data_IF_147597848720
#
_entry.id   IF_147597848720
#
_cell.length_a   1.000
_cell.length_b   1.000
_cell.length_c   1.000
_cell.angle_alpha   90.00
_cell.angle_beta   90.00
_cell.angle_gamma   90.00
#
_symmetry.space_group_name_H-M   'P 1'
#
loop_
_entity.id
_entity.type
_entity.pdbx_description
1 polymer ?
#
# COMPACT_ATOMS: atom_id res chain seq x y z
N UNK A 1 10.90 14.32 22.78
CA UNK A 1 10.41 13.06 21.52
C UNK A 1 10.44 11.81 22.52
N UNK A 2 11.00 11.47 23.52
CA UNK A 2 10.64 10.33 24.20
C UNK A 2 9.64 10.10 24.91
N UNK A 3 8.71 10.96 25.75
CA UNK A 3 8.01 11.06 26.17
C UNK A 3 6.35 10.81 25.27
N UNK A 4 6.86 11.51 24.32
CA UNK A 4 5.56 11.05 23.22
C UNK A 4 5.25 10.02 22.60
N UNK A 5 6.46 8.93 22.42
CA UNK A 5 6.59 7.80 21.41
C UNK A 5 5.42 7.05 22.07
N UNK A 6 5.50 6.44 23.47
CA UNK A 6 4.53 5.91 24.24
C UNK A 6 3.11 6.03 23.25
N UNK A 7 2.52 7.27 23.44
CA UNK A 7 1.03 7.97 23.08
C UNK A 7 1.23 7.40 21.80
N UNK A 8 2.20 8.40 20.59
CA UNK A 8 2.21 7.43 19.47
C UNK A 8 1.80 6.55 19.16
N UNK A 9 3.14 5.62 19.91
CA UNK A 9 3.03 3.72 18.99
C UNK A 9 1.96 3.16 19.85
N UNK A 10 1.10 3.69 20.72
CA UNK A 10 -0.46 3.20 20.90
C UNK A 10 -1.43 3.62 20.44
N UNK A 11 -1.38 4.94 20.08
CA UNK A 11 -2.19 5.52 18.70
C UNK A 11 -2.45 4.67 17.72
N UNK A 12 -1.11 4.66 17.17
CA UNK A 12 -0.92 4.14 15.94
C UNK A 12 -1.26 2.61 15.81
N UNK A 13 -1.42 1.54 16.84
CA UNK A 13 -1.58 -0.06 16.92
C UNK A 13 -3.11 0.69 17.50
N UNK A 14 -3.59 1.28 17.69
CA UNK A 14 -5.60 1.35 18.07
C UNK A 14 -5.93 1.98 16.65
N UNK A 15 -5.22 2.52 15.63
CA UNK A 15 -5.23 2.76 14.35
C UNK A 15 -5.67 1.60 13.46
N UNK A 16 -4.21 1.26 13.25
CA UNK A 16 -4.09 0.12 12.65
C UNK A 16 -4.87 -1.33 12.54
N UNK A 17 -5.17 -1.82 14.52
CA UNK A 17 -6.01 -2.90 14.57
C UNK A 17 -7.51 -2.24 14.32
N UNK A 18 -7.76 -1.35 14.45
CA UNK A 18 -9.44 -0.39 14.03
C UNK A 18 -9.63 -0.03 12.74
N UNK A 19 -8.35 -0.18 11.47
CA UNK A 19 -8.96 -0.40 10.13
C UNK A 19 -8.82 -2.02 9.65
N UNK A 20 -8.39 -2.76 10.41
CA UNK A 20 -7.95 -4.36 10.52
C UNK A 20 -9.55 -4.82 11.28
N UNK A 21 -10.13 -4.44 11.72
CA UNK A 21 -11.52 -4.90 12.46
C UNK A 21 -12.20 -5.00 11.22
N UNK A 22 -12.97 -4.09 10.57
CA UNK A 22 -14.02 -3.85 9.72
C UNK A 22 -13.76 -5.48 8.71
N UNK A 23 -12.23 -6.06 8.67
CA UNK A 23 -12.10 -7.29 7.42
C UNK A 23 -12.98 -7.81 7.21
N UNK A 24 -13.83 -7.70 6.97
CA UNK A 24 -15.22 -9.39 6.14
C UNK A 24 -14.40 -10.05 5.25
N UNK A 25 -13.97 -11.40 5.18
CA UNK A 25 -13.59 -12.15 4.85
C UNK A 25 -14.26 -12.24 3.34
N UNK A 26 -15.69 -12.61 3.59
CA UNK A 26 -16.53 -12.46 2.66
C UNK A 26 -16.47 -11.34 1.75
N UNK A 27 -16.26 -9.98 1.69
CA UNK A 27 -16.30 -8.63 1.10
C UNK A 27 -15.02 -9.08 0.02
N UNK A 28 -14.26 -9.80 0.71
CA UNK A 28 -12.85 -10.09 0.20
C UNK A 28 -12.82 -10.87 -1.23
N UNK A 29 -13.95 -12.03 -1.30
CA UNK A 29 -14.25 -13.17 -1.59
C UNK A 29 -15.34 -12.56 -3.19
N UNK A 30 -16.46 -11.41 -2.64
CA UNK A 30 -16.85 -11.24 -3.81
C UNK A 30 -16.37 -10.27 -4.63
N UNK A 31 -15.42 -9.45 -4.24
CA UNK A 31 -14.88 -7.75 -4.48
C UNK A 31 -13.84 -8.46 -5.31
N UNK A 32 -13.63 -9.92 -6.15
CA UNK A 32 -12.36 -10.65 -7.12
C UNK A 32 -11.81 -9.53 -8.00
N UNK A 33 -12.74 -9.17 -8.93
CA UNK A 33 -12.23 -8.54 -10.13
C UNK A 33 -12.08 -7.01 -9.92
N UNK A 34 -13.06 -6.09 -8.81
CA UNK A 34 -12.31 -4.99 -8.90
C UNK A 34 -11.43 -4.80 -7.54
N UNK A 35 -11.27 -5.78 -7.23
CA UNK A 35 -9.55 -6.09 -6.37
C UNK A 35 -8.50 -5.70 -7.56
N UNK A 36 -8.21 -6.66 -8.61
CA UNK A 36 -7.37 -7.02 -9.66
C UNK A 36 -7.62 -5.97 -10.52
N UNK A 37 -8.66 -5.26 -10.93
CA UNK A 37 -7.96 -3.93 -11.68
C UNK A 37 -7.42 -2.66 -10.54
N UNK A 38 -7.95 -2.86 -9.19
CA UNK A 38 -7.30 -1.73 -8.40
C UNK A 38 -5.86 -2.10 -8.45
N UNK A 39 -5.62 -3.43 -7.86
CA UNK A 39 -4.43 -3.02 -7.74
C UNK A 39 -3.13 -3.38 -9.14
N UNK A 40 -3.84 -3.85 -10.37
CA UNK A 40 -2.98 -3.54 -11.62
C UNK A 40 -2.95 -2.10 -11.51
N UNK A 41 -4.37 -1.23 -11.62
CA UNK A 41 -4.56 0.46 -12.27
C UNK A 41 -2.95 0.85 -11.37
N UNK A 42 -3.43 0.35 -9.97
CA UNK A 42 -2.38 1.29 -8.87
C UNK A 42 -1.17 1.35 -9.17
N UNK A 43 -0.16 -0.14 -9.64
CA UNK A 43 0.89 -0.70 -10.13
C UNK A 43 1.49 0.17 -10.79
N UNK A 44 0.53 -0.04 -12.57
CA UNK A 44 1.05 0.78 -13.46
C UNK A 44 1.17 2.42 -13.30
N UNK A 45 0.30 2.99 -12.45
CA UNK A 45 0.31 4.14 -12.31
C UNK A 45 1.64 4.57 -11.45
N UNK A 46 1.53 3.64 -10.16
CA UNK A 46 3.43 4.09 -9.53
C UNK A 46 4.52 3.86 -10.01
N UNK A 47 4.75 2.71 -11.25
CA UNK A 47 5.52 2.01 -11.68
C UNK A 47 5.78 3.33 -12.88
N UNK A 48 4.84 3.20 -13.69
CA UNK A 48 4.84 4.26 -14.60
C UNK A 48 4.86 6.03 -14.42
N UNK A 49 4.45 6.01 -12.92
CA UNK A 49 4.57 7.71 -13.06
C UNK A 49 5.97 8.11 -12.21
N UNK A 50 6.53 7.35 -11.66
CA UNK A 50 7.91 6.70 -11.05
C UNK A 50 8.87 7.02 -11.88
N UNK A 51 8.80 6.04 -13.19
CA UNK A 51 9.35 6.42 -14.16
C UNK A 51 9.44 7.67 -15.31
N UNK A 52 8.40 8.08 -15.27
CA UNK A 52 8.15 8.90 -16.31
C UNK A 52 8.66 10.17 -15.39
N UNK A 53 8.41 10.72 -14.01
CA UNK A 53 8.77 11.57 -13.27
C UNK A 53 10.10 11.68 -13.34
N UNK A 54 10.87 10.62 -13.02
CA UNK A 54 12.53 10.43 -12.96
C UNK A 54 12.96 10.60 -14.40
N UNK A 55 12.91 10.38 -15.34
CA UNK A 55 13.17 10.94 -16.66
C UNK A 55 13.03 12.16 -16.76
N UNK A 56 11.52 12.60 -16.39
CA UNK A 56 11.42 14.32 -16.85
C UNK A 56 12.23 15.27 -15.66
N UNK A 57 12.66 14.68 -14.60
CA UNK A 57 13.54 15.21 -13.97
C UNK A 57 15.36 14.83 -13.93
N UNK A 58 15.44 14.09 -14.54
CA UNK A 58 17.16 13.33 -15.11
C UNK A 58 17.73 13.15 -13.92
N UNK A 59 16.62 12.29 -13.21
CA UNK A 59 17.18 11.22 -11.94
C UNK A 59 18.10 10.77 -12.23
N UNK A 60 18.61 9.73 -11.07
CA UNK A 60 19.44 8.55 -11.55
C UNK A 60 18.68 7.65 -12.47
N UNK A 61 19.72 6.90 -13.20
CA UNK A 61 18.88 5.40 -13.92
C UNK A 61 18.30 4.87 -13.25
N UNK A 62 19.10 4.11 -11.81
CA UNK A 62 18.70 3.34 -10.62
C UNK A 62 17.34 4.02 -10.13
N UNK A 63 17.47 5.14 -9.69
CA UNK A 63 15.75 5.63 -9.36
C UNK A 63 14.75 5.62 -9.78
N UNK A 64 15.32 6.07 -11.08
CA UNK A 64 14.16 5.82 -12.60
C UNK A 64 13.75 4.76 -12.77
N UNK A 65 14.38 3.73 -12.85
CA UNK A 65 14.30 1.91 -12.94
C UNK A 65 12.95 1.44 -11.91
N UNK A 66 13.92 1.94 -10.17
CA UNK A 66 13.30 0.74 -9.40
C UNK A 66 12.72 1.35 -8.27
N UNK A 67 12.48 3.23 -8.40
CA UNK A 67 11.85 3.95 -7.18
C UNK A 67 9.89 3.22 -7.30
N UNK A 68 9.56 2.87 -9.00
CA UNK A 68 8.35 2.66 -8.48
C UNK A 68 7.99 1.21 -7.89
N UNK A 69 8.75 0.49 -8.41
CA UNK A 69 8.22 -0.87 -7.09
C UNK A 69 8.71 -0.80 -5.48
N UNK A 70 9.37 0.41 -5.28
CA UNK A 70 9.65 0.44 -4.01
C UNK A 70 8.36 1.29 -3.48
N UNK A 71 7.41 1.84 -4.13
CA UNK A 71 6.73 2.57 -3.92
C UNK A 71 4.78 1.83 -3.80
N UNK A 72 5.15 0.27 -4.00
CA UNK A 72 4.07 -0.20 -4.42
C UNK A 72 3.52 -0.72 -2.71
N UNK A 73 4.43 -0.72 -2.13
CA UNK A 73 3.60 -0.79 -0.09
C UNK A 73 2.22 0.07 -0.29
N UNK A 74 1.31 -0.32 0.56
CA UNK A 74 -0.12 0.20 0.57
C UNK A 74 0.20 1.16 2.29
N UNK A 75 0.32 2.07 2.45
CA UNK A 75 0.56 2.81 3.36
C UNK A 75 -1.07 3.43 4.30
N UNK A 76 -0.79 2.96 5.39
CA UNK A 76 -2.19 3.23 6.49
C UNK A 76 -3.18 4.36 6.32
N UNK A 77 -2.02 5.22 5.60
CA UNK A 77 -3.10 6.81 5.17
C UNK A 77 -4.10 6.11 3.97
N UNK A 78 -3.98 5.45 3.19
CA UNK A 78 -5.27 5.23 2.68
C UNK A 78 -5.96 4.24 2.53
N UNK A 79 -6.08 3.37 3.99
CA UNK A 79 -7.06 3.00 5.12
C UNK A 79 -7.83 3.81 5.10
N UNK A 80 -7.38 4.98 6.07
CA UNK A 80 -7.82 6.28 6.37
C UNK A 80 -9.06 7.01 5.51
N UNK A 81 -8.31 6.88 3.90
CA UNK A 81 -9.14 7.38 3.48
C UNK A 81 -9.94 7.31 2.72
N UNK A 82 -9.89 5.27 2.99
CA UNK A 82 -11.06 4.25 2.43
C UNK A 82 -12.55 4.59 3.76
N UNK A 83 -11.88 4.39 4.88
CA UNK A 83 -12.43 4.54 6.22
C UNK A 83 -13.69 6.14 6.11
N UNK A 84 -12.86 7.28 4.97
CA UNK A 84 -14.13 8.64 4.40
C UNK A 84 -14.74 8.12 3.66
N UNK A 85 -14.34 7.04 2.71
CA UNK A 85 -15.25 7.08 1.18
C UNK A 85 -15.99 6.54 1.89
N UNK A 86 -16.06 5.39 2.52
CA UNK A 86 -16.94 4.20 3.01
C UNK A 86 -18.00 4.86 3.88
N UNK A 87 -18.06 5.90 4.58
CA UNK A 87 -18.86 6.07 5.40
C UNK A 87 -19.39 7.12 4.64
N UNK A 88 -18.82 8.29 3.97
CA UNK A 88 -19.37 8.96 2.74
C UNK A 88 -20.18 8.37 1.69
N UNK A 89 -19.84 6.75 1.19
CA UNK A 89 -20.84 6.47 0.54
C UNK A 89 -21.86 5.42 1.09
N UNK A 90 -21.65 5.02 2.24
CA UNK A 90 -22.94 4.42 3.24
C UNK A 90 -24.48 5.13 3.32
N UNK A 91 -24.43 6.48 3.23
CA UNK A 91 -25.23 7.26 3.02
C UNK A 91 -25.80 7.32 2.32
N UNK A 92 -25.10 6.82 1.08
CA UNK A 92 -26.13 7.10 -0.40
C UNK A 92 -26.48 5.58 -0.68
N UNK A 93 -25.50 4.58 -0.28
CA UNK A 93 -25.76 3.37 -0.63
C UNK A 93 -24.63 2.69 -0.03
N UNK A 94 -25.09 1.32 0.77
CA UNK A 94 -24.37 0.51 1.54
C UNK A 94 -23.88 -0.64 0.66
N UNK A 95 -24.35 -0.79 0.04
CA UNK A 95 -23.71 -1.64 -1.00
C UNK A 95 -22.14 -1.52 -1.76
N UNK A 96 -22.34 -0.14 -2.71
CA UNK A 96 -21.01 0.96 -2.72
C UNK A 96 -20.15 0.60 -1.75
N UNK A 97 -20.82 1.27 -0.57
CA UNK A 97 -20.02 1.31 0.17
C UNK A 97 -19.47 -0.14 1.08
N UNK A 98 -19.84 -1.34 0.64
CA UNK A 98 -19.32 -2.59 1.03
C UNK A 98 -18.36 -3.06 -0.08
N UNK A 99 -19.03 -2.84 -1.46
CA UNK A 99 -17.43 -2.76 -2.55
C UNK A 99 -16.24 -2.14 -2.65
N UNK A 100 -16.62 -0.86 -2.20
CA UNK A 100 -14.96 -0.13 -2.02
C UNK A 100 -14.34 -0.43 -0.89
N UNK A 101 -15.16 -0.57 0.29
CA UNK A 101 -14.30 -1.15 1.62
C UNK A 101 -13.47 -2.51 1.26
N UNK A 102 -14.17 -3.46 0.68
CA UNK A 102 -13.58 -5.07 -0.06
C UNK A 102 -12.75 -4.66 -0.74
N UNK A 103 -12.98 -4.02 -1.70
CA UNK A 103 -12.04 -3.98 -3.01
C UNK A 103 -10.39 -3.55 -1.91
N UNK A 104 -10.80 -2.19 -1.57
CA UNK A 104 -9.46 -1.36 -1.26
C UNK A 104 -8.62 -2.05 -0.18
N UNK A 105 -9.36 -3.01 0.86
CA UNK A 105 -9.01 -3.46 2.11
C UNK A 105 -8.29 -4.94 1.77
N UNK A 106 -9.03 -5.85 0.88
CA UNK A 106 -8.39 -6.77 -0.11
C UNK A 106 -6.98 -6.49 -1.09
N UNK A 107 -7.14 -5.21 -1.57
CA UNK A 107 -5.92 -5.31 -2.49
C UNK A 107 -5.21 -4.66 -1.47
N UNK A 108 -5.09 -3.85 0.06
CA UNK A 108 -4.30 -3.75 0.72
C UNK A 108 -3.16 -5.24 1.20
N UNK A 109 -4.32 -6.21 1.66
CA UNK A 109 -3.18 -7.30 2.12
C UNK A 109 -2.17 -8.19 1.27
N UNK A 110 -2.75 -8.36 0.08
CA UNK A 110 -2.55 -8.84 -1.49
C UNK A 110 -1.22 -7.99 -1.40
N UNK A 111 -1.49 -6.97 -1.72
CA UNK A 111 0.28 -5.56 -2.37
C UNK A 111 0.80 -5.55 -1.04
N UNK A 112 0.62 -5.93 0.50
CA UNK A 112 1.60 -5.44 1.33
C UNK A 112 2.36 -7.04 1.27
N UNK A 113 1.81 -8.16 1.08
CA UNK A 113 2.98 -9.60 0.99
C UNK A 113 3.47 -9.19 -0.21
N UNK A 114 3.15 -8.71 -1.49
CA UNK A 114 4.11 -8.95 -2.71
C UNK A 114 4.78 -7.64 -2.94
N UNK A 115 4.12 -6.70 -2.81
CA UNK A 115 5.29 -5.23 -2.58
C UNK A 115 5.93 -5.30 -1.52
N UNK A 116 6.11 -5.70 -0.24
CA UNK A 116 7.32 -5.94 0.18
C UNK A 116 8.48 -6.61 -0.34
N UNK A 117 8.12 -7.34 -0.69
CA UNK A 117 9.18 -8.66 -1.54
C UNK A 117 9.32 -7.48 -2.58
N UNK A 118 8.86 -6.92 -3.50
CA UNK A 118 9.30 -6.65 -4.40
C UNK A 118 10.02 -5.30 -4.42
N UNK A 119 9.78 -4.71 -2.98
CA UNK A 119 10.26 -3.32 -2.73
C UNK A 119 11.80 -4.30 -2.22
N UNK A 120 11.89 -4.61 -1.70
CA UNK A 120 13.03 -5.15 -1.09
C UNK A 120 13.62 -5.89 -1.77
N UNK A 121 13.68 -6.43 -3.66
CA UNK A 121 14.55 -6.84 -4.56
C UNK A 121 14.73 -5.59 -4.99
N UNK A 122 13.26 -4.27 -5.21
CA UNK A 122 14.16 -3.20 -6.26
C UNK A 122 14.95 -2.66 -5.35
N UNK A 123 15.34 -2.74 -3.82
CA UNK A 123 16.52 -1.95 -3.10
C UNK A 123 18.23 -2.84 -3.50
N UNK A 124 17.70 -4.30 -3.51
CA UNK A 124 19.03 -4.60 -3.95
C UNK A 124 19.51 -4.60 -5.86
N UNK A 125 18.21 -4.46 -6.55
CA UNK A 125 18.97 -3.90 -7.74
C UNK A 125 19.51 -2.56 -7.96
N UNK A 126 18.72 -1.91 -6.80
CA UNK A 126 19.41 -0.28 -7.20
C UNK A 126 20.56 -0.53 -6.44
N UNK A 127 21.20 -1.79 -5.75
CA UNK A 127 22.68 -1.37 -4.29
C UNK A 127 22.72 -0.86 -3.62
N UNK A 128 21.22 -0.29 -3.11
CA UNK A 128 21.07 0.55 -1.71
C UNK A 128 21.27 -0.88 -0.14
N UNK A 129 20.60 -2.21 -0.62
CA UNK A 129 20.81 -3.07 0.16
C UNK A 129 22.32 -3.98 0.19
N UNK A 130 23.33 -3.32 1.34
CA UNK A 130 24.53 -4.17 1.20
C UNK A 130 24.51 -5.59 0.96
N UNK A 131 25.12 -6.49 0.84
CA UNK A 131 25.15 -7.66 1.12
C UNK A 131 25.58 -7.69 2.60
N UNK A 132 25.20 -7.55 3.52
CA UNK A 132 25.48 -8.30 4.69
C UNK A 132 25.98 -9.61 4.40
N UNK A 133 27.49 -9.29 3.78
CA UNK A 133 28.38 -10.85 4.25
C UNK A 133 27.92 -11.57 5.72
N UNK A 134 27.47 -12.75 5.76
CA UNK A 134 27.33 -13.16 6.47
C UNK A 134 28.75 -13.98 7.23
N UNK A 135 28.93 -13.25 7.40
CA UNK A 135 30.50 -13.78 8.80
C UNK A 135 29.61 -14.08 9.77
N UNK A 136 30.02 -15.55 9.39
CA UNK A 136 29.81 -17.13 10.51
C UNK A 136 30.60 -16.24 11.78
#
# INVERSE_FOLDING_TARGET
>A
MENYNPILNLSLVIVIVNLGMPLDYRLIAGAGLYTVIYILSRALGKIGGAYIGGKLTKADPKVTKYLGFTLLPHSGVSLIFTGIAVNTMATIDASLAAIISGTIVSAAIINEIIAVLLAKTAFKWAGEISQQSSKK
#
